data_IF_241748875477
#
_entry.id   IF_241748875477
#
_cell.length_a   1.000
_cell.length_b   1.000
_cell.length_c   1.000
_cell.angle_alpha   90.00
_cell.angle_beta   90.00
_cell.angle_gamma   90.00
#
_symmetry.space_group_name_H-M   'P 1'
#
loop_
_entity.id
_entity.type
_entity.pdbx_description
1 polymer ?
#
# COMPACT_ATOMS: atom_id res chain seq x y z
N UNK A 1 -0.57 2.86 -11.31
CA UNK A 1 -0.89 1.66 -11.25
C UNK A 1 0.04 0.77 -11.03
N UNK A 2 0.29 -0.07 -9.85
CA UNK A 2 1.11 -1.19 -9.53
C UNK A 2 0.73 -2.26 -9.30
N UNK A 3 1.15 -3.54 -8.80
CA UNK A 3 1.13 -4.56 -8.12
C UNK A 3 1.47 -5.01 -6.59
N UNK A 4 1.32 -6.47 -6.65
CA UNK A 4 2.03 -6.55 -5.10
C UNK A 4 3.11 -7.19 -5.36
N UNK A 5 4.41 -6.84 -4.92
CA UNK A 5 6.01 -7.34 -4.91
C UNK A 5 6.50 -8.33 -3.89
N UNK A 6 7.52 -9.04 -4.15
CA UNK A 6 7.81 -10.13 -3.21
C UNK A 6 9.12 -9.96 -3.43
N UNK A 7 10.10 -9.77 -2.36
CA UNK A 7 11.91 -10.33 -2.38
C UNK A 7 11.88 -11.36 -1.58
N UNK A 8 12.68 -12.19 -1.65
CA UNK A 8 13.04 -13.55 -1.06
C UNK A 8 14.39 -13.24 -1.22
N UNK A 9 14.77 -12.88 -0.33
CA UNK A 9 16.33 -13.17 0.26
C UNK A 9 17.13 -14.85 0.15
N UNK A 10 18.07 -14.68 -0.60
CA UNK A 10 18.97 -15.81 -0.35
C UNK A 10 19.22 -16.47 1.19
N UNK A 11 19.62 -15.58 1.94
CA UNK A 11 20.09 -15.81 3.33
C UNK A 11 19.14 -15.20 3.83
N UNK A 12 18.72 -15.57 5.46
CA UNK A 12 17.84 -14.67 6.65
C UNK A 12 18.37 -13.73 7.17
N UNK A 13 17.63 -12.55 7.09
CA UNK A 13 18.64 -11.09 7.57
C UNK A 13 19.71 -10.49 6.82
N UNK A 14 19.31 -11.50 5.45
CA UNK A 14 20.33 -9.95 4.84
C UNK A 14 20.12 -10.34 3.32
N UNK A 15 19.29 -8.83 3.22
CA UNK A 15 18.80 -7.81 1.94
C UNK A 15 20.09 -7.83 0.91
N UNK A 16 21.10 -8.48 0.96
CA UNK A 16 22.38 -8.76 -0.45
C UNK A 16 21.84 -8.93 -1.44
N UNK A 17 21.22 -10.39 -1.55
CA UNK A 17 21.05 -10.74 -2.10
C UNK A 17 19.48 -11.77 -2.40
N UNK A 18 19.03 -11.80 -3.50
CA UNK A 18 17.67 -12.39 -3.44
C UNK A 18 17.08 -12.57 -4.32
N UNK A 19 16.19 -13.07 -4.43
CA UNK A 19 15.01 -12.98 -5.94
C UNK A 19 13.88 -12.54 -5.82
N UNK A 20 13.15 -11.36 -6.57
CA UNK A 20 11.90 -10.35 -6.75
C UNK A 20 11.09 -10.94 -7.56
N UNK A 21 9.58 -11.16 -7.19
CA UNK A 21 8.63 -11.68 -7.61
C UNK A 21 7.58 -10.69 -8.03
N UNK A 22 6.46 -10.94 -8.67
CA UNK A 22 4.90 -10.46 -8.94
C UNK A 22 4.05 -11.44 -8.65
N UNK A 23 2.84 -10.65 -8.27
CA UNK A 23 1.57 -11.62 -7.90
C UNK A 23 1.15 -11.28 -9.26
N UNK A 24 0.35 -12.79 -9.96
CA UNK A 24 -0.96 -12.85 -10.71
C UNK A 24 -2.02 -12.84 -9.43
N UNK A 25 -2.97 -11.86 -9.81
CA UNK A 25 -4.39 -12.32 -9.31
C UNK A 25 -5.23 -12.95 -9.83
N UNK A 26 -5.62 -14.29 -9.14
CA UNK A 26 -6.88 -14.96 -9.69
C UNK A 26 -8.21 -14.55 -10.14
N UNK A 27 -8.73 -15.34 -9.95
CA UNK A 27 -10.42 -14.84 -10.36
C UNK A 27 -11.00 -15.03 -9.20
N UNK A 28 -12.21 -13.84 -9.00
CA UNK A 28 -12.66 -13.43 -7.16
C UNK A 28 -11.96 -12.18 -6.69
N UNK A 29 -11.38 -11.36 -6.79
CA UNK A 29 -11.22 -10.14 -6.57
C UNK A 29 -12.66 -9.35 -6.45
N UNK A 30 -12.68 -8.58 -5.07
CA UNK A 30 -13.68 -8.18 -4.41
C UNK A 30 -12.94 -7.20 -3.32
N UNK A 31 -13.51 -5.74 -3.33
CA UNK A 31 -13.57 -4.66 -2.13
C UNK A 31 -14.34 -5.17 -1.19
N UNK A 32 -15.35 -6.09 -1.19
CA UNK A 32 -16.31 -6.86 -0.24
C UNK A 32 -15.85 -6.83 0.86
N UNK A 33 -15.26 -6.87 2.02
CA UNK A 33 -15.36 -7.79 3.16
C UNK A 33 -15.94 -8.92 3.37
N UNK A 34 -17.32 -9.00 2.93
CA UNK A 34 -17.47 -10.39 3.36
C UNK A 34 -17.00 -11.38 1.50
N UNK A 35 -16.88 -11.26 0.47
CA UNK A 35 -16.33 -11.91 -0.53
C UNK A 35 -14.95 -12.49 0.36
N UNK A 36 -15.54 -13.60 -0.74
CA UNK A 36 -14.40 -15.00 -0.75
C UNK A 36 -12.88 -14.77 -0.78
N UNK A 37 -12.61 -13.55 -1.93
CA UNK A 37 -11.23 -12.84 -2.47
C UNK A 37 -10.87 -13.90 -3.50
N UNK A 38 -9.73 -13.49 -3.83
CA UNK A 38 -8.80 -14.04 -4.79
C UNK A 38 -7.76 -14.82 -4.06
N UNK A 39 -7.09 -15.90 -4.80
CA UNK A 39 -5.89 -16.55 -5.23
C UNK A 39 -4.97 -15.66 -5.54
N UNK A 40 -3.39 -15.81 -4.67
CA UNK A 40 -2.79 -15.39 -5.47
C UNK A 40 -1.68 -16.40 -5.98
N UNK A 41 -0.94 -15.83 -7.09
CA UNK A 41 0.35 -16.97 -7.97
C UNK A 41 1.11 -16.19 -8.29
N UNK A 42 2.99 -16.46 -8.43
CA UNK A 42 3.81 -15.53 -8.23
C UNK A 42 4.72 -15.70 -9.42
N UNK A 43 4.77 -14.79 -10.29
CA UNK A 43 5.90 -14.55 -11.11
C UNK A 43 6.90 -14.22 -11.54
N UNK A 44 8.19 -14.92 -11.43
CA UNK A 44 9.71 -14.58 -11.22
C UNK A 44 9.99 -13.26 -12.07
N UNK A 45 10.48 -12.46 -11.51
CA UNK A 45 11.30 -11.18 -12.51
C UNK A 45 12.52 -11.39 -12.49
N UNK A 46 13.27 -11.74 -11.41
CA UNK A 46 14.47 -12.27 -11.55
C UNK A 46 15.54 -12.02 -10.02
N UNK A 47 16.49 -12.87 -10.25
CA UNK A 47 17.38 -12.80 -9.11
C UNK A 47 18.94 -11.74 -9.19
N UNK A 48 19.30 -11.51 -8.44
CA UNK A 48 20.34 -9.92 -8.31
C UNK A 48 21.08 -9.81 -7.15
N UNK A 49 22.10 -9.34 -6.87
CA UNK A 49 23.11 -8.80 -5.34
C UNK A 49 22.71 -7.02 -5.50
N UNK A 50 22.70 -6.75 -4.43
CA UNK A 50 22.53 -5.42 -4.42
C UNK A 50 24.18 -4.48 -5.19
N UNK A 51 25.14 -5.21 -5.00
CA UNK A 51 26.57 -4.72 -6.08
C UNK A 51 25.77 -5.28 -7.41
N UNK A 52 25.39 -6.20 -8.24
CA UNK A 52 24.61 -6.13 -9.33
C UNK A 52 23.47 -4.80 -9.67
N UNK A 53 23.17 -4.84 -9.14
CA UNK A 53 21.99 -3.90 -9.17
C UNK A 53 22.32 -2.35 -9.42
N UNK A 54 23.63 -2.02 -8.14
CA UNK A 54 24.65 -1.11 -8.14
C UNK A 54 25.50 -0.71 -9.55
N UNK A 55 25.89 -1.73 -9.93
CA UNK A 55 26.40 -1.69 -11.16
C UNK A 55 25.77 -1.71 -12.50
N UNK A 56 24.58 -2.25 -12.57
CA UNK A 56 23.47 -2.13 -13.93
C UNK A 56 23.15 -0.50 -13.53
N UNK A 57 22.59 -0.13 -12.40
CA UNK A 57 22.30 1.38 -12.14
C UNK A 57 23.54 2.21 -13.00
N UNK A 58 24.51 1.69 -12.75
CA UNK A 58 25.78 3.11 -12.88
C UNK A 58 26.26 2.58 -14.66
N UNK A 59 25.54 1.62 -15.38
CA UNK A 59 26.15 1.59 -16.73
C UNK A 59 24.91 1.35 -17.56
N UNK A 60 23.80 1.58 -16.81
CA UNK A 60 22.49 1.96 -17.78
C UNK A 60 22.21 3.02 -17.89
N UNK A 61 21.52 3.74 -18.80
CA UNK A 61 20.25 4.84 -18.62
C UNK A 61 18.92 3.94 -19.20
N UNK A 62 17.70 4.73 -18.86
CA UNK A 62 16.65 4.09 -18.90
C UNK A 62 16.13 3.85 -20.28
N UNK A 63 16.52 4.46 -21.33
CA UNK A 63 16.33 4.23 -22.87
C UNK A 63 17.20 2.78 -23.52
N UNK A 64 18.61 2.59 -22.64
CA UNK A 64 19.42 1.67 -22.98
C UNK A 64 18.84 0.33 -22.09
N UNK A 65 17.54 -0.17 -21.71
CA UNK A 65 16.79 -0.85 -20.94
C UNK A 65 15.50 -1.24 -21.75
N UNK A 66 14.86 -0.29 -21.78
CA UNK A 66 13.40 -0.14 -22.10
C UNK A 66 13.04 0.98 -23.19
N UNK A 67 13.02 0.41 -24.40
CA UNK A 67 12.25 1.62 -25.24
C UNK A 67 10.98 1.77 -25.68
N UNK A 68 10.67 3.12 -24.94
CA UNK A 68 9.32 3.66 -24.81
C UNK A 68 8.54 4.07 -25.74
N UNK A 69 7.08 3.91 -26.17
CA UNK A 69 6.21 5.03 -27.02
C UNK A 69 5.30 5.22 -26.43
N UNK A 70 4.89 6.53 -26.55
CA UNK A 70 3.54 7.32 -26.23
C UNK A 70 2.43 7.62 -26.81
N UNK A 71 3.10 6.78 -28.02
CA UNK A 71 1.74 6.39 -28.93
C UNK A 71 2.12 5.32 -29.78
N UNK A 72 0.70 4.54 -30.09
CA UNK A 72 0.81 3.08 -30.67
C UNK A 72 2.05 3.02 -32.25
N UNK A 73 2.94 2.38 -32.20
CA UNK A 73 3.92 2.77 -33.25
C UNK A 73 3.61 1.28 -34.46
N UNK A 74 2.41 1.18 -34.24
CA UNK A 74 2.30 -0.01 -35.13
C UNK A 74 2.97 -1.09 -35.31
N UNK A 75 4.30 -1.44 -34.75
CA UNK A 75 4.99 -2.25 -34.24
C UNK A 75 4.72 -3.58 -33.77
N UNK A 76 4.36 -4.81 -33.59
CA UNK A 76 4.21 -6.48 -33.12
C UNK A 76 5.13 -6.66 -31.85
N UNK A 77 6.72 -5.53 -31.94
CA UNK A 77 7.63 -5.77 -31.19
C UNK A 77 7.38 -5.30 -29.88
N UNK A 78 6.20 -4.22 -29.79
CA UNK A 78 6.05 -3.30 -28.93
C UNK A 78 4.54 -4.10 -28.29
N UNK A 79 4.43 -4.32 -26.85
CA UNK A 79 3.95 -4.06 -26.21
C UNK A 79 2.80 -3.11 -25.36
N UNK A 80 1.61 -3.21 -25.36
CA UNK A 80 1.06 -2.21 -24.64
C UNK A 80 0.78 -2.67 -23.09
N UNK A 81 1.20 -1.65 -22.27
CA UNK A 81 1.32 -1.38 -20.92
C UNK A 81 0.64 -0.26 -20.29
N UNK A 82 0.35 -0.33 -19.12
CA UNK A 82 0.23 1.08 -18.41
C UNK A 82 1.05 0.74 -17.44
N UNK A 83 1.69 1.95 -17.10
CA UNK A 83 2.60 2.75 -15.61
C UNK A 83 2.66 3.81 -15.50
N UNK A 84 1.77 4.29 -14.54
CA UNK A 84 1.91 5.55 -13.84
C UNK A 84 -0.07 5.27 -14.05
N UNK A 85 -0.53 5.20 -14.30
CA UNK A 85 -2.10 4.90 -15.07
C UNK A 85 -1.59 5.50 -16.61
N UNK A 86 -1.05 5.58 -17.00
CA UNK A 86 -0.64 5.91 -18.95
C UNK A 86 -0.44 4.79 -19.59
N UNK A 87 -1.28 4.78 -20.75
CA UNK A 87 -0.78 4.24 -21.69
C UNK A 87 0.75 4.11 -22.49
N UNK A 88 1.53 3.15 -22.34
CA UNK A 88 2.64 3.07 -23.28
C UNK A 88 2.66 1.94 -23.92
N UNK A 89 3.89 1.85 -25.25
CA UNK A 89 3.63 0.50 -26.12
C UNK A 89 5.58 0.77 -26.01
N UNK A 90 5.79 -1.02 -25.05
CA UNK A 90 7.41 -0.80 -24.55
C UNK A 90 7.92 -1.97 -25.32
N UNK A 91 9.17 -2.17 -25.39
CA UNK A 91 9.90 -3.14 -25.90
C UNK A 91 11.15 -3.27 -25.13
N UNK A 92 11.66 -4.34 -24.63
CA UNK A 92 12.95 -4.80 -23.55
C UNK A 92 14.06 -4.81 -24.81
N UNK A 93 14.89 -4.12 -24.45
CA UNK A 93 16.42 -3.97 -25.40
C UNK A 93 16.96 -5.60 -25.05
N UNK A 94 17.22 -5.79 -26.27
CA UNK A 94 18.01 -7.18 -26.39
C UNK A 94 18.76 -7.72 -24.99
N UNK A 95 19.04 -8.34 -24.51
CA UNK A 95 19.82 -8.87 -23.47
C UNK A 95 19.63 -7.91 -22.01
N UNK A 96 18.27 -7.37 -21.57
CA UNK A 96 18.13 -6.10 -20.60
C UNK A 96 17.31 -6.58 -19.67
N UNK A 97 17.00 -7.80 -19.90
CA UNK A 97 15.76 -8.58 -19.12
C UNK A 97 15.81 -8.61 -17.68
N UNK A 98 17.06 -9.10 -16.84
CA UNK A 98 17.27 -8.58 -15.55
C UNK A 98 17.84 -7.09 -15.21
N UNK A 99 18.06 -6.27 -16.07
CA UNK A 99 18.61 -4.50 -15.74
C UNK A 99 16.88 -4.17 -15.90
N UNK A 100 16.03 -4.96 -16.60
CA UNK A 100 15.30 -4.30 -16.74
C UNK A 100 13.96 -4.42 -15.40
N UNK A 101 14.28 -5.60 -15.03
CA UNK A 101 13.02 -5.85 -13.58
C UNK A 101 13.83 -5.67 -12.19
N UNK A 102 15.21 -4.98 -12.44
CA UNK A 102 15.61 -4.30 -11.14
C UNK A 102 15.52 -2.87 -11.33
N UNK A 103 15.11 -2.21 -12.53
CA UNK A 103 16.01 -0.98 -12.63
C UNK A 103 14.38 -0.23 -13.63
N UNK A 104 13.65 -0.71 -13.96
CA UNK A 104 12.52 -0.75 -14.65
C UNK A 104 11.00 -1.23 -14.41
N UNK A 105 10.97 -1.85 -13.04
CA UNK A 105 10.51 -3.24 -12.41
C UNK A 105 8.43 -3.09 -12.71
N UNK A 106 7.99 -1.79 -12.62
CA UNK A 106 6.71 -2.43 -12.84
C UNK A 106 6.49 -2.24 -14.66
N UNK A 107 7.17 -1.59 -15.57
CA UNK A 107 7.32 -1.90 -16.76
C UNK A 107 7.62 -3.69 -16.96
N UNK A 108 8.45 -3.70 -16.50
CA UNK A 108 9.09 -5.51 -16.84
C UNK A 108 7.67 -6.12 -16.24
N UNK A 109 7.25 -5.83 -14.82
CA UNK A 109 6.25 -7.17 -13.94
C UNK A 109 5.14 -6.80 -15.06
N UNK A 110 5.17 -5.71 -15.35
CA UNK A 110 3.51 -5.43 -16.08
C UNK A 110 3.75 -6.63 -17.59
N UNK A 111 4.88 -6.62 -18.49
CA UNK A 111 5.21 -7.70 -19.37
C UNK A 111 5.43 -8.94 -19.23
N UNK A 112 6.20 -9.09 -17.55
CA UNK A 112 6.01 -10.78 -17.30
C UNK A 112 4.72 -11.33 -16.99
N UNK A 113 3.80 -10.53 -17.30
CA UNK A 113 2.12 -11.10 -17.06
C UNK A 113 1.98 -10.38 -15.22
N UNK A 114 2.46 -9.71 -14.76
CA UNK A 114 1.89 -9.42 -13.43
C UNK A 114 0.84 -9.10 -13.41
N UNK A 115 -0.01 -9.00 -12.37
CA UNK A 115 -1.19 -7.76 -12.16
C UNK A 115 -1.47 -6.93 -11.55
N UNK A 116 -0.87 -5.77 -12.73
CA UNK A 116 -0.32 -4.61 -12.16
C UNK A 116 -1.80 -3.37 -11.76
N UNK A 117 -2.60 -3.87 -11.48
CA UNK A 117 -3.99 -3.06 -11.33
C UNK A 117 -3.97 -1.97 -10.22
N UNK A 118 -3.44 -2.67 -9.10
CA UNK A 118 -3.88 -1.56 -7.98
C UNK A 118 -3.55 0.04 -8.38
N UNK A 119 -4.19 0.60 -7.66
CA UNK A 119 -3.87 1.94 -7.89
C UNK A 119 -3.06 2.51 -6.90
N UNK A 120 -3.15 2.87 -5.62
CA UNK A 120 -2.00 3.11 -4.96
C UNK A 120 -1.68 1.82 -3.69
N UNK A 121 -0.68 1.20 -3.44
CA UNK A 121 -0.74 0.27 -2.52
C UNK A 121 0.52 1.19 -1.16
N UNK A 122 0.28 0.95 0.33
CA UNK A 122 0.74 1.93 0.98
C UNK A 122 1.81 0.85 2.03
N UNK A 123 1.29 1.38 3.23
CA UNK A 123 2.20 0.06 4.20
C UNK A 123 1.75 -1.18 4.17
N UNK A 124 2.63 -1.77 4.53
CA UNK A 124 2.43 -3.58 4.43
C UNK A 124 3.00 -3.96 6.12
N UNK A 125 2.19 -4.79 6.65
CA UNK A 125 2.67 -5.69 8.22
C UNK A 125 2.34 -6.93 8.22
N UNK A 126 2.76 -7.80 9.56
CA UNK A 126 2.11 -9.25 9.16
C UNK A 126 1.41 -9.32 10.50
N UNK A 127 1.13 -9.86 10.72
CA UNK A 127 0.12 -11.00 12.03
C UNK A 127 0.71 -12.42 11.92
N UNK A 128 2.03 -12.52 12.76
CA UNK A 128 2.60 -13.77 12.33
C UNK A 128 1.95 -15.29 13.21
N UNK A 129 1.05 -15.06 14.17
CA UNK A 129 0.18 -15.61 14.85
C UNK A 129 -0.90 -16.55 13.70
N UNK A 130 -1.59 -15.39 12.66
CA UNK A 130 -2.25 -15.96 11.93
C UNK A 130 -1.82 -16.15 10.32
N UNK A 131 -0.37 -16.47 10.16
CA UNK A 131 0.00 -15.89 9.37
C UNK A 131 -0.89 -15.41 7.98
N UNK A 132 -0.94 -13.93 8.08
CA UNK A 132 -1.68 -13.18 7.51
C UNK A 132 -0.92 -11.42 7.49
N UNK A 133 -0.50 -11.52 6.23
CA UNK A 133 -0.03 -9.96 5.74
C UNK A 133 -1.60 -8.88 5.89
N UNK A 134 -1.26 -7.92 6.15
CA UNK A 134 -1.81 -6.51 5.98
C UNK A 134 -1.19 -5.53 5.01
N UNK A 135 -1.86 -5.75 3.77
CA UNK A 135 -1.75 -3.98 2.99
C UNK A 135 -2.65 -3.44 2.76
N UNK A 136 -1.90 -1.85 2.96
CA UNK A 136 -3.35 -0.39 2.83
C UNK A 136 -3.18 -0.51 1.22
N UNK A 137 -4.45 0.37 0.90
CA UNK A 137 -4.99 0.20 -0.19
C UNK A 137 -5.80 1.56 -0.13
N UNK A 138 -4.78 2.50 -0.37
CA UNK A 138 -5.17 4.10 -0.18
C UNK A 138 -6.23 4.36 -0.75
N UNK A 139 -6.09 4.77 -2.20
CA UNK A 139 -7.51 4.64 -2.56
C UNK A 139 -7.59 3.66 -3.83
N UNK A 140 -9.09 3.37 -4.13
CA UNK A 140 -9.40 2.15 -4.77
C UNK A 140 -10.55 2.75 -5.86
N UNK A 141 -9.96 3.69 -6.80
CA UNK A 141 -9.87 4.65 -8.20
C UNK A 141 -9.09 4.32 -9.22
N UNK A 142 -9.54 5.19 -10.39
CA UNK A 142 -8.41 4.73 -11.85
C UNK A 142 -8.29 3.51 -12.12
N UNK A 143 -7.12 2.76 -11.83
CA UNK A 143 -6.90 1.64 -12.90
C UNK A 143 -7.55 0.17 -12.36
N UNK A 144 -7.97 0.55 -10.95
CA UNK A 144 -9.21 -0.66 -10.61
C UNK A 144 -10.19 -0.36 -11.09
N UNK A 145 -11.05 0.96 -11.76
CA UNK A 145 -12.29 1.14 -12.08
C UNK A 145 -12.40 0.66 -13.36
N UNK A 146 -13.34 -0.19 -13.39
CA UNK A 146 -13.56 -1.18 -15.13
C UNK A 146 -13.75 0.19 -15.81
N UNK A 147 -13.17 -0.12 -16.97
CA UNK A 147 -13.12 0.89 -18.43
C UNK A 147 -12.44 2.04 -18.17
N UNK A 148 -11.68 2.47 -16.93
CA UNK A 148 -11.39 3.49 -16.52
C UNK A 148 -9.96 4.03 -17.86
N UNK A 149 -9.78 4.90 -18.10
CA UNK A 149 -8.76 5.22 -19.33
C UNK A 149 -7.31 5.06 -18.57
N UNK A 150 -7.53 5.70 -16.94
CA UNK A 150 -6.55 5.67 -16.12
C UNK A 150 -5.83 4.62 -16.02
N UNK A 151 -5.34 3.76 -16.69
CA UNK A 151 -4.59 3.12 -16.66
C UNK A 151 -5.21 0.78 -16.17
N UNK A 152 -6.33 1.35 -16.54
CA UNK A 152 -7.13 0.36 -16.22
C UNK A 152 -7.10 -1.27 -17.29
N UNK A 153 -6.93 -2.29 -17.07
CA UNK A 153 -6.34 -3.53 -17.79
C UNK A 153 -7.41 -4.68 -17.12
N UNK A 154 -8.16 -5.22 -17.85
CA UNK A 154 -8.59 -6.26 -17.94
C UNK A 154 -7.48 -7.31 -17.22
N UNK A 155 -6.21 -8.03 -18.03
CA UNK A 155 -5.72 -8.99 -17.85
C UNK A 155 -4.79 -8.60 -16.24
N UNK A 156 -5.63 -7.70 -15.51
CA UNK A 156 -4.90 -7.45 -14.24
C UNK A 156 -5.56 -8.39 -12.92
N UNK A 157 -7.13 -8.07 -13.37
CA UNK A 157 -8.04 -9.61 -12.87
C UNK A 157 -7.88 -8.19 -11.52
N UNK A 158 -7.94 -7.58 -11.39
CA UNK A 158 -7.77 -6.23 -10.08
C UNK A 158 -8.97 -5.41 -10.60
N UNK A 159 -10.48 -5.49 -10.31
CA UNK A 159 -11.08 -4.12 -10.62
C UNK A 159 -12.28 -4.50 -10.21
N UNK A 160 -13.46 -3.11 -9.92
CA UNK A 160 -14.38 -2.63 -9.41
C UNK A 160 -14.99 -2.03 -10.35
N UNK A 161 -16.76 -2.12 -10.45
CA UNK A 161 -17.76 -1.37 -10.35
C UNK A 161 -17.47 -0.17 -10.35
N UNK A 162 -17.05 0.82 -9.36
CA UNK A 162 -17.27 1.92 -9.18
C UNK A 162 -15.95 2.57 -8.55
N UNK A 163 -15.48 3.49 -8.38
CA UNK A 163 -14.32 4.25 -7.49
C UNK A 163 -15.00 4.21 -5.94
N UNK A 164 -14.01 4.07 -5.31
CA UNK A 164 -13.94 4.02 -3.26
C UNK A 164 -12.82 4.71 -3.17
N UNK A 165 -13.33 6.44 -3.26
CA UNK A 165 -12.40 7.68 -3.00
C UNK A 165 -11.43 7.30 -1.63
N UNK A 166 -12.20 6.85 -0.83
CA UNK A 166 -11.56 6.67 0.46
C UNK A 166 -10.56 5.13 1.04
N UNK A 167 -10.88 4.54 -0.26
CA UNK A 167 -9.95 3.41 0.04
C UNK A 167 -10.10 2.00 1.49
N UNK A 168 -8.92 1.97 1.49
CA UNK A 168 -9.11 0.40 2.37
C UNK A 168 -7.82 -0.63 2.69
N UNK A 169 -8.38 -1.44 3.84
CA UNK A 169 -7.29 -2.78 3.46
C UNK A 169 -7.27 -3.56 3.36
N UNK A 170 -6.30 -4.24 2.40
CA UNK A 170 -6.54 -5.76 2.02
C UNK A 170 -5.82 -6.90 3.30
N UNK A 171 -6.32 -7.97 3.19
CA UNK A 171 -5.70 -9.02 4.06
C UNK A 171 -5.41 -10.82 3.36
N UNK A 172 -4.08 -10.88 3.25
CA UNK A 172 -3.19 -12.06 2.67
C UNK A 172 -2.66 -12.52 3.54
N UNK A 173 -3.76 -14.04 3.27
CA UNK A 173 -2.76 -15.22 4.12
C UNK A 173 -1.66 -15.90 3.18
N UNK A 174 -0.88 -16.15 4.05
CA UNK A 174 0.49 -16.31 3.79
C UNK A 174 0.31 -18.07 3.71
N UNK A 175 1.20 -18.97 3.23
CA UNK A 175 1.75 -20.10 3.34
C UNK A 175 3.07 -20.24 2.78
N UNK A 176 3.91 -21.48 3.17
CA UNK A 176 5.55 -22.05 2.79
C UNK A 176 5.13 -22.82 1.74
N UNK A 177 5.90 -23.84 0.45
CA UNK A 177 6.00 -24.50 -0.04
C UNK A 177 5.24 -24.26 -1.57
N UNK A 178 5.46 -22.78 -1.51
CA UNK A 178 4.70 -22.04 -2.74
C UNK A 178 5.76 -22.06 -3.96
N UNK A 179 5.06 -22.59 -4.99
CA UNK A 179 6.09 -22.66 -6.41
C UNK A 179 5.81 -21.25 -7.15
N UNK A 180 6.97 -20.82 -7.83
CA UNK A 180 6.26 -19.55 -9.17
C UNK A 180 5.94 -19.91 -10.26
N UNK A 181 5.62 -19.15 -11.45
CA UNK A 181 4.70 -19.70 -12.54
C UNK A 181 5.83 -20.47 -13.39
N UNK A 182 7.12 -20.55 -13.10
CA UNK A 182 8.30 -21.70 -13.76
C UNK A 182 8.17 -22.95 -13.08
N UNK A 183 7.20 -23.34 -11.68
CA UNK A 183 7.64 -24.73 -10.82
C UNK A 183 8.61 -24.46 -9.82
N UNK A 184 9.32 -23.76 -9.76
CA UNK A 184 10.72 -23.43 -9.37
C UNK A 184 10.03 -23.23 -7.77
N UNK A 185 10.55 -23.75 -6.86
CA UNK A 185 10.16 -23.49 -5.50
C UNK A 185 10.46 -22.18 -4.82
N UNK A 186 9.55 -21.43 -4.23
CA UNK A 186 9.91 -20.14 -3.67
C UNK A 186 10.33 -20.39 -1.91
N UNK A 187 12.08 -19.85 -2.19
CA UNK A 187 12.34 -20.73 -0.44
C UNK A 187 12.06 -19.45 0.54
N UNK A 188 10.58 -19.24 0.89
CA UNK A 188 9.98 -18.70 1.64
C UNK A 188 8.91 -19.74 2.50
N UNK A 189 8.14 -19.49 3.99
CA UNK A 189 7.50 -19.84 4.66
C UNK A 189 6.12 -18.95 4.98
N UNK A 190 6.47 -17.46 4.14
CA UNK A 190 5.82 -16.33 4.32
C UNK A 190 5.19 -15.68 3.01
N UNK A 191 5.00 -16.76 1.87
CA UNK A 191 3.98 -16.51 0.58
C UNK A 191 2.92 -15.72 0.41
N UNK A 192 2.18 -15.06 0.29
CA UNK A 192 0.86 -14.48 0.02
C UNK A 192 0.00 -15.85 -1.35
N UNK A 193 -0.39 -16.47 -0.83
CA UNK A 193 -1.50 -17.54 -1.77
C UNK A 193 -2.89 -16.86 -1.70
N UNK A 194 -3.18 -15.81 -1.07
CA UNK A 194 -5.10 -15.76 -1.13
C UNK A 194 -5.28 -13.81 -0.43
N UNK A 195 -5.78 -13.19 -1.12
CA UNK A 195 -5.98 -11.79 -1.18
C UNK A 195 -7.35 -11.38 -0.86
N UNK A 196 -8.12 -10.91 0.38
CA UNK A 196 -9.25 -10.61 0.58
C UNK A 196 -9.60 -8.98 1.03
N UNK A 197 -10.92 -7.57 0.71
CA UNK A 197 -10.73 -7.25 2.18
C UNK A 197 -10.99 -7.18 3.02
N UNK A 198 -10.40 -6.54 4.19
CA UNK A 198 -10.47 -6.73 5.31
C UNK A 198 -11.72 -5.22 5.87
N UNK A 199 -10.95 -4.36 5.51
CA UNK A 199 -11.57 -2.73 5.86
C UNK A 199 -12.03 -2.24 4.44
N UNK A 200 -12.62 -1.35 4.18
CA UNK A 200 -13.55 -0.64 3.36
C UNK A 200 -14.21 0.70 3.81
N UNK A 201 -13.67 1.69 3.38
CA UNK A 201 -14.23 3.10 3.91
C UNK A 201 -14.91 3.32 2.55
N UNK A 202 -16.04 4.71 3.17
CA UNK A 202 -17.01 4.79 2.43
C UNK A 202 -17.08 6.34 2.06
N UNK A 203 -17.34 6.48 0.48
CA UNK A 203 -17.22 7.69 0.45
C UNK A 203 -19.09 8.31 0.36
N UNK A 204 -18.77 9.76 1.03
CA UNK A 204 -20.23 10.47 1.46
C UNK A 204 -20.17 11.85 0.52
N UNK A 205 -21.10 12.05 0.48
CA UNK A 205 -21.68 13.97 0.54
C UNK A 205 -20.61 14.61 1.14
N UNK A 206 -20.14 15.79 1.00
CA UNK A 206 -19.51 16.22 2.55
C UNK A 206 -20.45 16.71 3.20
N UNK A 207 -19.74 16.41 4.63
CA UNK A 207 -20.78 16.45 5.76
C UNK A 207 -20.16 17.80 6.15
N UNK A 208 -21.25 18.32 7.45
CA UNK A 208 -21.41 19.57 7.79
C UNK A 208 -19.78 20.22 7.80
N UNK A 209 -18.77 18.86 8.65
CA UNK A 209 -16.98 19.29 8.95
C UNK A 209 -16.79 19.56 7.29
N UNK A 210 -16.95 19.04 6.34
CA UNK A 210 -16.70 18.98 5.27
C UNK A 210 -15.74 17.58 4.46
N UNK A 211 -16.32 16.68 5.34
CA UNK A 211 -15.55 14.88 5.10
C UNK A 211 -16.42 14.73 4.29
N UNK A 212 -15.49 13.78 3.16
CA UNK A 212 -16.05 13.60 2.30
C UNK A 212 -16.01 11.69 1.92
N UNK A 213 -15.33 11.37 3.50
CA UNK A 213 -15.53 9.91 3.77
C UNK A 213 -16.35 9.78 5.21
N UNK A 214 -16.89 8.44 4.88
CA UNK A 214 -17.33 8.82 6.57
C UNK A 214 -16.68 9.02 7.31
N UNK A 215 -16.62 9.57 8.60
CA UNK A 215 -16.35 9.82 9.59
C UNK A 215 -15.47 8.53 10.64
N UNK A 216 -16.72 7.52 10.53
CA UNK A 216 -17.07 6.41 11.81
C UNK A 216 -15.95 5.47 10.93
N UNK A 217 -15.55 4.97 9.54
CA UNK A 217 -14.85 4.49 9.47
C UNK A 217 -13.48 4.94 8.43
N UNK A 218 -12.50 4.09 8.32
CA UNK A 218 -11.17 4.23 7.50
C UNK A 218 -11.13 5.00 6.63
N UNK A 219 -10.33 6.17 6.26
CA UNK A 219 -9.67 6.79 4.52
C UNK A 219 -9.23 6.86 4.58
N UNK A 220 -8.20 6.33 3.19
CA UNK A 220 -7.03 6.11 2.76
C UNK A 220 -6.26 5.71 3.67
N UNK A 221 -6.13 4.80 4.01
CA UNK A 221 -5.83 4.10 5.13
C UNK A 221 -3.72 3.77 4.23
N UNK A 222 -2.77 4.27 5.20
CA UNK A 222 -1.77 4.48 4.59
C UNK A 222 -0.15 3.52 5.11
N UNK A 223 -0.40 3.93 6.71
CA UNK A 223 0.73 3.09 7.79
C UNK A 223 0.14 1.94 8.41
N UNK A 224 0.32 0.77 8.43
CA UNK A 224 0.67 -0.14 8.94
C UNK A 224 0.83 -0.79 10.15
N UNK A 225 0.31 -0.86 11.42
CA UNK A 225 1.35 -1.91 12.11
C UNK A 225 0.46 -3.04 12.67
N UNK A 226 0.91 -4.25 12.64
CA UNK A 226 0.14 -5.26 13.45
C UNK A 226 1.32 -5.44 15.11
N UNK A 227 0.41 -5.41 16.01
CA UNK A 227 1.13 -5.88 17.55
C UNK A 227 0.28 -7.52 17.97
N UNK A 228 1.10 -8.14 17.75
CA UNK A 228 0.96 -9.78 17.99
C UNK A 228 0.22 -9.59 19.33
N UNK A 229 0.60 -8.98 20.58
CA UNK A 229 0.66 -9.08 21.88
C UNK A 229 -0.93 -8.27 22.10
N UNK A 230 -1.13 -7.16 21.53
CA UNK A 230 -2.42 -6.61 21.56
C UNK A 230 -3.74 -7.00 20.60
N UNK A 231 -3.26 -7.99 19.44
CA UNK A 231 -4.47 -8.71 18.47
C UNK A 231 -4.68 -7.45 18.00
N UNK A 232 -3.96 -6.64 17.51
CA UNK A 232 -4.40 -4.65 17.24
C UNK A 232 -3.74 -4.67 15.72
N UNK A 233 -4.27 -4.72 14.79
CA UNK A 233 -3.99 -3.74 13.31
C UNK A 233 -3.98 -2.45 13.64
N UNK A 234 -3.14 -1.22 13.74
CA UNK A 234 -2.95 -0.15 14.05
C UNK A 234 -2.86 0.61 12.64
N UNK A 235 -3.76 1.53 12.12
CA UNK A 235 -3.88 2.18 11.23
C UNK A 235 -3.96 3.38 11.11
N UNK A 236 -2.77 4.13 10.54
CA UNK A 236 -3.12 5.71 10.24
C UNK A 236 -3.44 5.95 8.82
N UNK A 237 -3.65 7.17 8.93
CA UNK A 237 -4.16 7.88 7.35
C UNK A 237 -3.45 9.16 6.96
N UNK A 238 -3.46 8.64 5.30
CA UNK A 238 -3.50 9.66 4.33
C UNK A 238 -4.30 10.19 4.00
N UNK A 239 -5.55 11.11 4.47
CA UNK A 239 -6.60 11.52 3.70
C UNK A 239 -7.09 12.30 3.24
N UNK A 240 -7.56 12.95 1.48
CA UNK A 240 -7.98 14.20 1.50
C UNK A 240 -9.22 13.82 1.94
N UNK A 241 -9.81 13.19 1.83
CA UNK A 241 -11.30 12.60 2.54
C UNK A 241 -11.85 12.95 3.80
N UNK A 242 -11.21 12.88 4.73
CA UNK A 242 -11.08 13.42 5.68
C UNK A 242 -10.43 14.93 6.11
N UNK A 243 -11.43 15.29 6.94
CA UNK A 243 -10.65 16.84 7.03
C UNK A 243 -9.85 16.97 7.89
N UNK A 244 -9.57 15.89 8.68
CA UNK A 244 -8.16 15.88 9.87
C UNK A 244 -8.17 14.14 9.79
N UNK A 245 -6.79 13.70 9.77
CA UNK A 245 -6.67 12.45 9.79
C UNK A 245 -7.02 11.49 11.12
N UNK A 246 -6.99 9.98 10.82
CA UNK A 246 -7.21 9.37 12.08
C UNK A 246 -5.98 8.35 12.08
N UNK A 247 -5.94 7.89 13.87
CA UNK A 247 -5.16 6.64 13.87
C UNK A 247 -6.78 6.04 14.37
N UNK A 248 -6.45 4.55 13.38
CA UNK A 248 -7.28 3.50 13.95
C UNK A 248 -6.45 2.80 14.76
N UNK A 249 -7.18 1.79 16.22
CA UNK A 249 -7.63 0.18 16.44
C UNK A 249 -8.46 -1.10 15.63
N UNK A 250 -8.16 -1.72 14.97
CA UNK A 250 -8.68 -2.93 14.84
C UNK A 250 -8.21 -3.96 15.46
N UNK A 251 -8.98 -4.38 16.57
CA UNK A 251 -8.90 -6.02 16.78
C UNK A 251 -8.98 -6.88 16.05
N UNK A 252 -8.07 -7.83 16.07
CA UNK A 252 -8.39 -9.10 14.60
C UNK A 252 -9.30 -9.84 15.47
N UNK A 253 -9.47 -9.85 16.54
CA UNK A 253 -9.97 -10.91 17.30
C UNK A 253 -11.57 -10.76 17.34
N UNK A 254 -11.77 -9.32 18.35
CA UNK A 254 -13.23 -9.33 18.60
C UNK A 254 -13.62 -8.43 17.05
N UNK A 255 -13.29 -8.46 16.24
CA UNK A 255 -13.71 -7.25 15.25
C UNK A 255 -13.83 -5.91 15.59
N UNK A 256 -13.56 -5.45 16.34
CA UNK A 256 -13.45 -3.85 16.80
C UNK A 256 -12.80 -2.97 16.36
N UNK A 257 -13.50 -2.07 15.62
CA UNK A 257 -12.47 -0.67 15.56
C UNK A 257 -12.61 -0.12 15.99
N UNK A 258 -11.63 0.92 16.53
CA UNK A 258 -11.77 2.11 17.13
C UNK A 258 -10.78 3.58 16.82
N UNK A 259 -11.28 4.90 17.07
CA UNK A 259 -10.75 5.68 16.61
C UNK A 259 -9.68 5.52 17.95
N UNK A 260 -8.34 6.16 17.82
CA UNK A 260 -8.08 6.74 19.11
C UNK A 260 -7.31 8.02 18.94
N UNK A 261 -6.76 8.39 18.14
CA UNK A 261 -6.62 9.79 18.19
C UNK A 261 -6.67 10.83 16.46
N UNK A 262 -7.07 12.09 16.63
CA UNK A 262 -7.23 12.80 15.48
C UNK A 262 -6.22 13.28 15.74
N UNK A 263 -5.52 13.91 14.23
CA UNK A 263 -4.41 14.49 13.98
C UNK A 263 -5.07 16.03 13.51
N UNK A 264 -3.98 17.14 13.64
CA UNK A 264 -4.68 18.19 13.55
C UNK A 264 -5.44 18.27 11.84
N UNK A 265 -6.21 19.08 11.56
CA UNK A 265 -6.52 19.44 10.00
C UNK A 265 -5.09 19.30 9.20
N UNK A 266 -5.67 18.77 7.81
CA UNK A 266 -4.57 18.79 6.94
C UNK A 266 -3.38 17.96 6.94
N UNK A 267 -3.69 17.43 8.65
CA UNK A 267 -2.12 17.17 8.69
C UNK A 267 -2.51 15.16 8.32
N UNK A 268 -1.41 14.27 8.17
CA UNK A 268 -1.62 12.59 8.00
C UNK A 268 -1.27 12.24 9.12
N UNK A 269 -1.65 10.78 9.46
CA UNK A 269 -1.01 10.02 10.55
C UNK A 269 -0.64 9.13 10.48
N UNK A 270 1.38 9.63 11.16
CA UNK A 270 1.95 8.71 10.13
C UNK A 270 3.11 8.18 11.49
N UNK A 271 4.13 7.29 11.34
CA UNK A 271 5.57 6.83 12.15
C UNK A 271 4.95 6.01 12.68
N UNK A 272 4.13 5.13 12.53
CA UNK A 272 3.30 4.19 13.52
C UNK A 272 3.92 2.74 13.58
N UNK A 273 4.31 3.26 15.07
CA UNK A 273 5.06 1.65 15.61
C UNK A 273 3.99 1.27 16.99
N UNK A 274 4.10 0.01 17.28
CA UNK A 274 3.67 -0.73 18.12
C UNK A 274 4.92 -1.33 18.78
N UNK A 275 5.12 -0.65 19.74
CA UNK A 275 6.33 -1.43 21.22
C UNK A 275 5.79 -2.66 21.87
N UNK A 276 5.38 -3.36 22.08
CA UNK A 276 5.16 -4.80 23.30
C UNK A 276 5.95 -4.79 23.93
N UNK A 277 5.53 -4.88 25.03
CA UNK A 277 5.93 -4.67 26.66
C UNK A 277 7.80 -4.39 26.66
N UNK A 278 7.76 -3.31 26.47
CA UNK A 278 9.15 -2.65 26.01
C UNK A 278 9.20 -2.35 27.82
N UNK A 279 10.11 -2.86 29.09
CA UNK A 279 10.15 -2.79 30.33
C UNK A 279 8.84 -2.70 31.05
N UNK A 280 7.73 -3.94 30.15
CA UNK A 280 6.63 -3.81 30.87
C UNK A 280 5.68 -2.35 30.94
N UNK A 281 6.31 -1.39 29.58
CA UNK A 281 5.45 -0.82 28.91
C UNK A 281 4.59 -1.46 27.67
N UNK A 282 3.63 -0.55 26.74
CA UNK A 282 2.92 -1.03 25.84
C UNK A 282 2.82 0.49 25.51
N UNK A 283 3.74 1.01 24.23
CA UNK A 283 3.82 1.79 23.31
C UNK A 283 3.29 2.19 22.08
N UNK A 284 2.39 2.79 21.89
CA UNK A 284 1.81 3.30 20.53
C UNK A 284 2.47 4.43 20.24
N UNK A 285 3.68 4.48 19.16
CA UNK A 285 4.65 5.65 18.81
C UNK A 285 3.17 6.48 17.41
N UNK A 286 3.36 7.13 17.69
CA UNK A 286 2.58 7.51 16.36
C UNK A 286 2.73 9.49 16.05
N UNK A 287 3.23 10.13 14.90
CA UNK A 287 3.34 11.15 15.10
C UNK A 287 2.65 12.01 13.88
N UNK A 288 1.98 12.74 13.97
CA UNK A 288 1.38 14.00 12.44
C UNK A 288 2.47 14.33 11.86
N UNK A 289 2.13 14.51 10.43
CA UNK A 289 3.28 15.05 8.94
C UNK A 289 2.15 16.24 8.59
N UNK A 290 2.80 17.52 8.69
CA UNK A 290 2.31 18.63 7.83
C UNK A 290 0.90 19.29 8.36
N UNK A 291 0.58 19.55 8.90
CA UNK A 291 -0.32 19.94 9.99
C UNK A 291 -0.62 21.35 8.53
N UNK A 292 -2.30 21.58 8.87
CA UNK A 292 -2.37 22.58 7.48
C UNK A 292 -1.98 22.53 6.25
N UNK A 293 -1.97 21.26 6.26
CA UNK A 293 -1.48 21.02 4.47
C UNK A 293 -2.42 21.26 3.70
N UNK A 294 -2.79 22.37 2.78
CA UNK A 294 -4.88 22.65 3.03
C UNK A 294 -4.85 21.99 0.84
N UNK A 295 -5.22 21.06 1.37
CA UNK A 295 -5.99 20.70 -0.06
C UNK A 295 -7.39 20.99 -0.78
N UNK A 296 -7.80 20.56 -1.72
CA UNK A 296 -8.89 21.05 -2.54
C UNK A 296 -10.43 20.58 -1.56
N UNK A 297 -10.19 19.37 -0.43
CA UNK A 297 -11.50 19.13 0.87
C UNK A 297 -11.53 20.50 1.44
N UNK A 298 -10.28 21.10 1.74
CA UNK A 298 -10.58 22.18 2.84
C UNK A 298 -11.11 23.53 2.24
N UNK A 299 -12.44 23.56 2.68
CA UNK A 299 -13.18 24.41 1.82
C UNK A 299 -12.62 26.56 2.35
N UNK A 300 -12.18 27.19 1.98
CA UNK A 300 -12.11 28.25 2.52
C UNK A 300 -12.87 28.95 3.78
N UNK A 301 -14.06 28.40 4.25
CA UNK A 301 -14.30 28.76 5.73
C UNK A 301 -13.81 28.09 6.53
N UNK A 302 -13.47 26.68 6.16
CA UNK A 302 -12.45 25.85 7.39
C UNK A 302 -11.30 27.00 7.61
N UNK A 303 -10.92 26.86 6.63
CA UNK A 303 -9.14 27.47 6.40
C UNK A 303 -9.17 28.45 7.16
N UNK A 304 -10.45 29.65 6.87
CA UNK A 304 -9.99 31.00 7.36
C UNK A 304 -10.30 30.47 8.97
N UNK A 305 -11.11 29.37 9.19
CA UNK A 305 -10.97 28.92 11.29
C UNK A 305 -10.15 28.39 11.70
N UNK A 306 -9.42 27.33 10.65
CA UNK A 306 -8.30 26.33 11.01
C UNK A 306 -7.01 27.34 11.46
N UNK A 307 -6.58 27.56 10.09
CA UNK A 307 -5.20 28.17 9.68
C UNK A 307 -4.13 29.24 10.99
N UNK A 308 -5.11 30.20 11.67
CA UNK A 308 -4.71 31.03 12.36
C UNK A 308 -4.20 29.67 13.62
N UNK A 309 -4.80 29.00 14.28
CA UNK A 309 -5.01 27.59 15.42
C UNK A 309 -3.75 26.57 14.67
N UNK A 310 -3.82 26.50 13.73
CA UNK A 310 -2.41 25.63 13.12
C UNK A 310 -1.25 26.61 12.97
N UNK A 311 -1.38 27.73 12.72
CA UNK A 311 0.21 28.28 12.78
C UNK A 311 0.54 28.98 14.14
N UNK A 312 -0.20 28.87 15.02
CA UNK A 312 0.26 29.09 16.45
C UNK A 312 0.45 27.91 17.23
N UNK A 313 0.08 27.08 16.85
CA UNK A 313 0.28 25.71 17.95
C UNK A 313 1.68 24.71 17.27
N UNK A 314 2.05 25.06 15.66
CA UNK A 314 2.07 23.84 14.75
C UNK A 314 3.91 24.63 14.11
N UNK A 315 4.41 25.87 14.66
CA UNK A 315 5.62 26.66 13.95
C UNK A 315 5.02 27.03 12.60
N UNK A 316 4.12 27.59 12.70
CA UNK A 316 3.80 28.45 11.43
C UNK A 316 3.29 27.26 9.95
N UNK A 317 2.95 25.93 10.31
CA UNK A 317 2.53 24.73 9.45
C UNK A 317 4.43 24.26 9.37
N UNK A 318 5.19 24.48 10.31
CA UNK A 318 6.43 23.39 10.00
C UNK A 318 6.88 22.68 11.06
N UNK A 319 5.54 22.66 12.02
CA UNK A 319 6.04 22.15 13.26
C UNK A 319 5.50 20.92 13.33
N UNK A 320 5.74 19.64 13.40
CA UNK A 320 5.56 18.31 13.83
C UNK A 320 5.54 17.98 15.36
N UNK A 321 4.39 16.79 15.56
CA UNK A 321 4.58 15.98 17.09
C UNK A 321 4.82 14.94 17.11
N UNK A 322 5.85 14.13 17.75
CA UNK A 322 6.47 13.03 17.68
C UNK A 322 5.77 12.67 19.10
N UNK A 323 5.20 11.61 19.13
CA UNK A 323 5.06 10.98 20.19
C UNK A 323 4.18 9.67 20.64
N UNK A 324 3.71 9.05 21.69
CA UNK A 324 3.24 8.00 22.18
C UNK A 324 1.95 8.08 22.88
N UNK A 325 1.25 7.33 22.27
CA UNK A 325 -0.36 6.52 23.60
C UNK A 325 0.35 5.64 24.25
N UNK A 326 0.06 5.51 25.41
CA UNK A 326 -0.24 4.92 26.39
C UNK A 326 -1.37 4.34 27.17
N UNK A 327 -1.75 2.82 27.89
CA UNK A 327 -2.83 2.82 28.15
C UNK A 327 -2.64 2.67 29.67
N UNK A 328 -3.27 3.70 30.14
CA UNK A 328 -3.40 4.35 32.00
C UNK A 328 -1.81 4.42 32.49
N UNK A 329 -1.87 5.06 33.83
CA UNK A 329 -0.84 5.30 34.40
C UNK A 329 -0.52 4.25 35.16
N UNK A 330 -0.48 2.75 35.26
CA UNK A 330 -0.58 1.24 35.32
C UNK A 330 -0.75 0.29 34.03
N UNK A 331 0.51 -0.85 33.61
CA UNK A 331 0.49 -1.43 32.82
C UNK A 331 -1.01 -2.34 32.80
N UNK A 332 -1.63 -2.25 32.06
CA UNK A 332 -2.53 -3.42 31.09
C UNK A 332 -1.25 -4.59 31.21
N UNK A 333 -1.59 -5.68 32.08
CA UNK A 333 -0.99 -6.99 32.09
C UNK A 333 -1.62 -7.71 31.12
N UNK A 334 -0.61 -7.83 30.13
CA UNK A 334 -1.17 -8.95 28.69
C UNK A 334 -1.13 -9.81 29.24
N UNK A 335 -1.95 -10.91 29.52
CA UNK A 335 -2.29 -12.20 30.16
C UNK A 335 -1.57 -13.46 28.92
#
# INVERSE_FOLDING_TARGET
>A
NSGLFMFVADNEKDLSAGTLYVAKVGAGFSVDPAAAGADLTWIRLGHATSAEVEAMAKSNRPQDVIDVKWTDPADANYRKIFAGGTAQWVRIMPGKEKVAAFLETHRYAYLAGGSMGFTKMEGTTVNIKDKTAYSALQNIVDSMVKGNAKGWNAESNISVDTAINAGGVLQHKLAGGQKDNQGAAINSEWVPVHTSALLVGKDIAADALGNKADPELVANPDNLKFSEKLRTLFIGEDSGYHVNNFLWAYNVDTKQLTRLLSTPAGAESTGLHAVDELNGWTYIMSNFQHAGDWGSQHTQALRDTLDPLVRANYRDRFGASVGYLTADPTSIKLV
#
